data_IF_691748981134
#
_entry.id   IF_691748981134
#
_cell.length_a   1.000
_cell.length_b   1.000
_cell.length_c   1.000
_cell.angle_alpha   90.00
_cell.angle_beta   90.00
_cell.angle_gamma   90.00
#
_symmetry.space_group_name_H-M   'P 1'
#
loop_
_entity.id
_entity.type
_entity.pdbx_description
1 polymer ?
#
# COMPACT_ATOMS: atom_id res chain seq x y z
N UNK A 1 -10.61 -4.89 43.52
CA UNK A 1 -10.48 -3.27 42.54
C UNK A 1 -10.70 -2.07 43.18
N UNK A 2 -9.94 -1.32 43.48
CA UNK A 2 -10.44 0.23 43.91
C UNK A 2 -11.63 0.43 42.51
N UNK A 3 -12.47 0.78 42.98
CA UNK A 3 -13.69 1.65 41.88
C UNK A 3 -12.88 2.36 41.05
N UNK A 4 -12.16 3.27 41.58
CA UNK A 4 -11.53 4.31 40.60
C UNK A 4 -10.26 3.48 39.21
N UNK A 5 -10.09 2.79 39.63
CA UNK A 5 -8.92 1.60 38.92
C UNK A 5 -9.76 1.16 37.51
N UNK A 6 -10.88 0.35 37.89
CA UNK A 6 -11.90 0.10 36.98
C UNK A 6 -12.67 0.57 36.40
N UNK A 7 -12.99 2.00 36.39
CA UNK A 7 -13.70 2.88 35.61
C UNK A 7 -12.72 3.27 34.37
N UNK A 8 -11.30 3.44 35.38
CA UNK A 8 -10.22 3.88 34.38
C UNK A 8 -10.02 2.78 33.22
N UNK A 9 -10.10 1.75 33.57
CA UNK A 9 -9.43 0.95 32.31
C UNK A 9 -10.68 0.99 31.35
N UNK A 10 -12.17 1.08 32.36
CA UNK A 10 -13.36 0.93 30.81
C UNK A 10 -12.87 2.02 30.07
N UNK A 11 -13.05 3.23 30.72
CA UNK A 11 -12.27 4.46 30.23
C UNK A 11 -11.43 4.15 28.70
N UNK A 12 -10.08 3.76 29.24
CA UNK A 12 -9.12 3.60 28.07
C UNK A 12 -9.56 2.58 27.32
N UNK A 13 -10.32 1.75 27.64
CA UNK A 13 -10.77 0.65 26.19
C UNK A 13 -11.70 1.30 25.74
N UNK A 14 -12.33 2.23 25.83
CA UNK A 14 -13.49 2.89 24.61
C UNK A 14 -12.43 3.85 24.03
N UNK A 15 -11.47 4.05 24.75
CA UNK A 15 -10.59 5.56 23.64
C UNK A 15 -9.76 4.76 22.50
N UNK A 16 -8.96 3.35 23.42
CA UNK A 16 -8.49 2.53 21.82
C UNK A 16 -9.47 1.64 21.08
N UNK A 17 -10.34 1.21 21.32
CA UNK A 17 -11.59 1.07 20.53
C UNK A 17 -11.90 2.36 19.52
N UNK A 18 -11.93 3.33 19.88
CA UNK A 18 -12.43 4.37 18.95
C UNK A 18 -11.11 4.76 18.25
N UNK A 19 -9.85 4.74 18.57
CA UNK A 19 -8.78 4.74 17.48
C UNK A 19 -8.76 3.50 16.91
N UNK A 20 -8.80 2.52 17.19
CA UNK A 20 -8.94 1.12 16.23
C UNK A 20 -10.05 1.27 15.10
N UNK A 21 -11.12 1.89 15.23
CA UNK A 21 -12.15 2.17 14.21
C UNK A 21 -11.81 3.40 13.49
N UNK A 22 -10.83 4.13 13.79
CA UNK A 22 -10.50 5.42 12.79
C UNK A 22 -9.62 4.88 12.02
N UNK A 23 -8.41 3.71 12.72
CA UNK A 23 -7.88 3.38 11.76
C UNK A 23 -8.08 2.02 10.89
N UNK A 24 -9.30 1.80 11.26
CA UNK A 24 -9.60 0.90 10.19
C UNK A 24 -10.55 1.66 9.14
N UNK A 25 -11.17 2.54 9.42
CA UNK A 25 -12.12 3.43 8.33
C UNK A 25 -11.02 4.66 7.51
N UNK A 26 -9.33 5.08 8.33
CA UNK A 26 -8.67 5.59 7.34
C UNK A 26 -8.16 4.49 6.28
N UNK A 27 -7.44 3.49 6.85
CA UNK A 27 -7.06 2.69 5.99
C UNK A 27 -7.57 1.97 4.87
N UNK A 28 -8.91 1.77 5.27
CA UNK A 28 -9.91 1.30 3.78
C UNK A 28 -9.99 1.97 2.92
N UNK A 29 -10.43 3.42 3.33
CA UNK A 29 -10.81 4.31 2.43
C UNK A 29 -9.56 5.25 1.75
N UNK A 30 -8.27 5.23 2.08
CA UNK A 30 -7.09 5.52 1.83
C UNK A 30 -6.80 4.73 0.28
N UNK A 31 -7.11 3.25 0.88
CA UNK A 31 -6.82 2.00 -0.45
C UNK A 31 -7.76 2.26 -1.17
N UNK A 32 -8.76 2.72 -0.88
CA UNK A 32 -10.00 2.79 -2.63
C UNK A 32 -9.66 4.21 -2.94
N UNK A 33 -9.17 5.04 -2.34
CA UNK A 33 -8.73 6.00 -3.31
C UNK A 33 -7.68 5.86 -3.73
N UNK A 34 -6.50 5.11 -3.67
CA UNK A 34 -5.40 4.50 -4.19
C UNK A 34 -5.32 3.85 -5.16
N UNK A 35 -6.65 2.74 -5.14
CA UNK A 35 -7.10 1.87 -6.29
C UNK A 35 -7.65 2.80 -7.76
N UNK A 36 -9.00 4.10 -7.00
CA UNK A 36 -9.36 4.61 -7.88
C UNK A 36 -8.53 5.54 -8.65
N UNK A 37 -7.46 6.04 -7.79
CA UNK A 37 -6.40 7.11 -8.46
C UNK A 37 -5.56 6.50 -9.26
N UNK A 38 -5.71 5.13 -9.69
CA UNK A 38 -4.56 3.97 -10.57
C UNK A 38 -5.50 3.69 -11.35
N UNK A 39 -6.85 3.33 -11.73
CA UNK A 39 -7.85 2.91 -12.23
C UNK A 39 -7.77 3.86 -13.28
N UNK A 40 -7.76 5.00 -12.44
CA UNK A 40 -7.78 6.57 -13.39
C UNK A 40 -7.01 6.54 -14.92
N UNK A 41 -5.92 5.88 -14.56
CA UNK A 41 -4.77 6.50 -15.71
C UNK A 41 -4.72 5.47 -16.52
N UNK A 42 -5.94 4.29 -16.27
CA UNK A 42 -6.21 3.79 -17.77
C UNK A 42 -4.87 2.32 -18.14
N UNK A 43 -4.33 2.74 -16.99
CA UNK A 43 -2.74 1.25 -17.15
C UNK A 43 -3.15 0.04 -17.16
N UNK A 44 -3.08 -0.75 -18.24
CA UNK A 44 -2.75 -2.31 -18.88
C UNK A 44 -1.48 -3.06 -18.09
N UNK A 45 -1.81 -3.99 -17.86
CA UNK A 45 -0.46 -4.54 -17.75
C UNK A 45 0.01 -5.25 -18.75
N UNK A 46 0.96 -4.89 -19.30
CA UNK A 46 1.99 -5.61 -20.80
C UNK A 46 1.19 -7.10 -21.01
N UNK A 47 0.88 -7.25 -22.36
CA UNK A 47 0.44 -8.61 -22.98
C UNK A 47 2.04 -9.68 -22.68
N UNK A 48 2.96 -9.09 -22.12
CA UNK A 48 4.49 -9.68 -22.11
C UNK A 48 4.82 -10.37 -20.81
N UNK A 49 3.64 -10.00 -19.59
CA UNK A 49 3.78 -10.09 -18.30
C UNK A 49 4.01 -11.37 -17.67
N UNK A 50 4.54 -11.87 -16.96
CA UNK A 50 4.35 -13.36 -16.06
C UNK A 50 2.92 -13.53 -15.79
N UNK A 51 2.17 -12.28 -15.10
CA UNK A 51 0.95 -12.42 -14.51
C UNK A 51 0.10 -11.41 -15.00
N UNK A 52 -1.27 -11.66 -14.72
CA UNK A 52 -1.83 -10.15 -14.81
C UNK A 52 -2.37 -9.32 -16.70
N UNK A 53 -1.91 -10.04 -17.22
CA UNK A 53 -1.30 -9.73 -18.50
C UNK A 53 -2.91 -8.94 -18.84
N UNK A 54 -2.82 -7.94 -19.18
CA UNK A 54 -4.20 -7.58 -20.20
C UNK A 54 -4.89 -6.52 -18.98
N UNK A 55 -4.48 -7.18 -17.36
CA UNK A 55 -5.81 -6.64 -16.41
C UNK A 55 -5.37 -5.14 -16.47
N UNK A 56 -6.11 -4.07 -16.18
CA UNK A 56 -6.25 -2.91 -15.40
C UNK A 56 -5.72 -2.97 -14.34
N UNK A 57 -4.33 -1.60 -14.39
CA UNK A 57 -3.98 -1.71 -12.60
C UNK A 57 -4.87 -0.80 -12.27
N UNK A 58 -5.34 -1.99 -10.90
CA UNK A 58 -6.05 -1.21 -10.42
C UNK A 58 -5.55 -1.49 -8.36
N UNK A 59 -5.30 -2.78 -8.66
CA UNK A 59 -4.28 -3.34 -6.95
C UNK A 59 -2.79 -3.48 -7.11
N UNK A 60 -2.68 -4.16 -5.75
CA UNK A 60 -1.61 -3.30 -5.82
C UNK A 60 -0.30 -4.73 -6.83
N UNK A 61 -0.55 -5.92 -6.86
CA UNK A 61 0.20 -7.23 -7.78
C UNK A 61 0.03 -6.74 -9.54
N UNK A 62 -1.01 -6.26 -9.92
CA UNK A 62 -0.99 -5.61 -11.07
C UNK A 62 -0.07 -4.47 -11.03
N UNK A 63 -0.16 -3.91 -10.47
CA UNK A 63 0.78 -2.78 -10.30
C UNK A 63 2.37 -2.83 -10.35
N UNK A 64 2.21 -3.93 -9.20
CA UNK A 64 3.45 -4.64 -9.07
C UNK A 64 4.01 -5.43 -10.42
N UNK A 65 3.67 -6.36 -11.11
CA UNK A 65 3.35 -6.84 -12.34
C UNK A 65 3.81 -5.84 -13.38
N UNK A 66 3.15 -4.52 -13.53
CA UNK A 66 3.43 -3.78 -14.81
C UNK A 66 4.80 -3.10 -14.36
N UNK A 67 5.14 -2.77 -13.29
CA UNK A 67 6.40 -2.22 -13.10
C UNK A 67 7.69 -2.89 -13.16
N UNK A 68 7.61 -3.95 -12.91
CA UNK A 68 8.64 -5.82 -12.92
C UNK A 68 8.94 -5.45 -14.95
N UNK A 69 7.96 -5.45 -15.44
CA UNK A 69 7.68 -5.21 -17.38
C UNK A 69 8.45 -4.12 -17.43
N UNK A 70 7.98 -3.17 -17.30
CA UNK A 70 8.48 -1.82 -17.39
C UNK A 70 10.13 -2.00 -17.55
N UNK A 71 10.96 -2.51 -15.86
CA UNK A 71 11.78 -2.79 -15.46
C UNK A 71 12.87 -3.70 -16.51
N UNK A 72 12.01 -4.50 -16.85
CA UNK A 72 12.34 -5.50 -18.33
C UNK A 72 12.70 -4.89 -19.32
N UNK A 73 11.71 -4.13 -19.94
CA UNK A 73 12.25 -3.71 -21.67
C UNK A 73 12.79 -2.71 -20.99
N UNK A 74 13.04 -1.55 -20.03
CA UNK A 74 14.01 -0.88 -19.37
C UNK A 74 15.97 -0.91 -19.58
N UNK A 75 15.63 -2.38 -18.88
CA UNK A 75 17.01 -3.23 -18.88
C UNK A 75 17.82 -3.38 -20.36
N UNK A 76 16.38 -4.20 -21.12
CA UNK A 76 16.88 -4.59 -23.02
C UNK A 76 16.99 -3.45 -23.32
N UNK A 77 16.11 -2.59 -23.48
CA UNK A 77 16.60 -0.81 -23.97
C UNK A 77 18.24 -0.84 -23.84
N UNK A 78 18.56 -0.47 -21.89
CA UNK A 78 19.88 -0.40 -22.12
C UNK A 78 20.92 -1.18 -22.09
N UNK A 79 20.67 -2.53 -22.79
CA UNK A 79 21.74 -3.48 -23.11
C UNK A 79 22.24 -4.06 -21.78
N UNK A 80 21.55 -4.22 -20.69
CA UNK A 80 21.81 -4.43 -19.54
C UNK A 80 22.53 -3.52 -19.00
N UNK A 81 22.71 -2.22 -18.82
CA UNK A 81 23.05 -0.81 -18.12
C UNK A 81 21.79 -0.56 -17.13
N UNK A 82 22.38 0.28 -16.29
CA UNK A 82 20.97 0.73 -15.45
C UNK A 82 21.18 2.75 -16.17
N UNK A 83 20.34 3.27 -15.70
CA UNK A 83 20.43 4.78 -15.94
C UNK A 83 21.78 5.32 -15.75
N UNK A 84 22.40 5.00 -14.51
CA UNK A 84 23.54 5.73 -14.52
C UNK A 84 24.32 5.43 -15.06
N UNK A 85 24.37 4.38 -15.56
CA UNK A 85 25.49 3.82 -16.27
C UNK A 85 25.57 3.98 -17.87
N UNK A 86 24.41 4.92 -18.45
CA UNK A 86 24.59 5.16 -19.80
C UNK A 86 25.04 6.29 -20.40
N UNK A 87 25.73 6.69 -20.88
CA UNK A 87 26.72 7.23 -21.44
C UNK A 87 25.37 8.59 -21.56
N UNK A 88 26.07 10.30 -21.37
CA UNK A 88 25.09 11.20 -21.48
C UNK A 88 24.41 11.12 -22.85
N UNK A 89 25.00 11.10 -24.22
CA UNK A 89 24.56 11.40 -25.03
C UNK A 89 23.84 10.09 -26.23
N UNK A 90 23.48 8.87 -25.01
CA UNK A 90 22.94 7.72 -25.29
C UNK A 90 21.49 8.09 -25.81
N UNK A 91 21.11 7.65 -27.27
CA UNK A 91 19.84 8.32 -27.51
C UNK A 91 18.54 7.64 -26.55
N UNK A 92 18.96 6.54 -25.89
CA UNK A 92 17.75 5.44 -24.99
C UNK A 92 18.20 6.10 -23.89
N UNK A 93 18.43 7.16 -23.39
CA UNK A 93 19.20 7.17 -22.16
C UNK A 93 17.67 8.09 -21.54
N UNK A 94 16.88 8.94 -22.09
CA UNK A 94 15.66 9.60 -21.92
C UNK A 94 14.38 8.55 -21.32
N UNK A 95 14.55 7.83 -22.47
CA UNK A 95 13.41 6.69 -22.26
C UNK A 95 13.69 5.42 -21.09
N UNK A 96 14.76 5.38 -21.24
CA UNK A 96 15.47 4.70 -19.65
C UNK A 96 14.91 5.47 -18.19
N UNK A 97 15.34 6.72 -18.19
CA UNK A 97 15.01 7.76 -16.91
C UNK A 97 13.48 7.44 -16.99
N UNK A 98 12.73 7.64 -17.83
CA UNK A 98 10.93 7.71 -18.16
C UNK A 98 10.40 6.03 -17.69
N UNK A 99 10.94 5.33 -18.01
CA UNK A 99 10.27 3.88 -17.24
C UNK A 99 11.40 3.90 -16.13
N UNK A 100 12.28 4.25 -15.98
CA UNK A 100 12.39 4.06 -13.83
C UNK A 100 11.81 4.96 -13.37
N UNK A 101 11.20 6.29 -13.51
CA UNK A 101 10.30 6.70 -13.02
C UNK A 101 8.94 6.27 -12.81
N UNK A 102 7.95 5.97 -13.96
CA UNK A 102 7.50 4.99 -14.11
C UNK A 102 7.19 3.89 -12.88
N UNK A 103 8.14 2.89 -13.61
CA UNK A 103 8.86 1.76 -12.11
C UNK A 103 8.41 2.21 -10.92
N UNK A 104 9.15 3.25 -10.69
CA UNK A 104 9.20 3.88 -8.96
C UNK A 104 7.67 4.14 -8.86
N UNK A 105 6.86 5.00 -9.65
CA UNK A 105 5.69 5.63 -9.54
C UNK A 105 4.91 4.45 -8.86
N UNK A 106 4.64 3.48 -9.69
CA UNK A 106 4.01 2.02 -9.45
C UNK A 106 4.09 1.32 -8.36
N UNK A 107 5.75 1.37 -7.50
CA UNK A 107 5.81 0.77 -6.61
C UNK A 107 5.99 1.35 -5.61
N UNK A 108 5.85 2.92 -5.92
CA UNK A 108 5.21 3.59 -4.92
C UNK A 108 3.65 3.60 -4.42
N UNK A 109 2.71 3.25 -5.56
CA UNK A 109 1.28 2.59 -4.80
C UNK A 109 1.58 1.97 -4.47
N UNK A 110 2.46 0.50 -4.68
CA UNK A 110 2.06 -0.92 -4.40
C UNK A 110 2.52 -0.24 -2.51
N UNK A 111 3.61 0.26 -2.18
CA UNK A 111 3.46 0.55 -0.95
C UNK A 111 2.23 1.11 -0.47
N UNK A 112 2.25 2.63 -1.18
CA UNK A 112 0.77 2.83 -0.60
C UNK A 112 -0.53 2.49 0.10
N UNK A 113 -1.08 1.14 -1.05
CA UNK A 113 -1.82 0.06 -0.45
C UNK A 113 -1.49 -1.11 0.41
N UNK A 114 0.27 -1.17 0.69
CA UNK A 114 0.40 -1.84 1.69
C UNK A 114 0.10 -1.40 3.32
N UNK A 115 0.39 0.07 3.31
CA UNK A 115 0.40 1.10 4.31
C UNK A 115 -0.95 1.36 4.58
N UNK A 116 -1.81 1.85 3.74
CA UNK A 116 -3.13 1.67 4.11
C UNK A 116 -3.85 0.16 4.60
N UNK A 117 -3.08 -1.42 3.99
CA UNK A 117 -3.85 -2.51 4.68
C UNK A 117 -2.94 -2.04 5.70
N UNK A 118 -1.98 -1.96 6.23
CA UNK A 118 -1.26 -2.23 7.52
C UNK A 118 -1.92 -1.62 8.56
N UNK A 119 -2.84 -0.14 7.99
CA UNK A 119 -3.15 0.84 9.05
C UNK A 119 -4.71 -0.03 9.15
N UNK A 120 -5.58 -0.50 8.54
CA UNK A 120 -6.91 -0.84 8.95
C UNK A 120 -6.46 -2.45 9.49
N UNK A 121 -5.53 -3.11 9.48
CA UNK A 121 -5.13 -4.30 10.17
C UNK A 121 -4.90 -3.70 12.15
N UNK A 122 -4.48 -3.21 11.87
CA UNK A 122 -3.78 -2.36 13.39
C UNK A 122 -4.94 -1.40 13.70
N UNK A 123 -5.37 -0.85 13.15
CA UNK A 123 -7.09 -0.85 13.83
C UNK A 123 -7.38 -1.79 14.23
N UNK A 124 -8.13 -2.78 13.49
CA UNK A 124 -8.74 -4.16 14.03
C UNK A 124 -8.21 -4.41 15.38
N UNK A 125 -6.82 -4.76 15.55
CA UNK A 125 -6.05 -5.03 16.72
C UNK A 125 -6.28 -4.34 18.10
N UNK A 126 -6.54 -2.63 17.56
CA UNK A 126 -6.73 -1.90 18.32
C UNK A 126 -8.08 -1.90 18.84
N UNK A 127 -8.99 -2.68 18.13
CA UNK A 127 -10.52 -2.88 18.76
C UNK A 127 -10.42 -3.81 19.47
N UNK A 128 -9.76 -5.02 19.55
CA UNK A 128 -9.76 -6.49 20.04
C UNK A 128 -8.96 -6.27 21.24
N UNK A 129 -7.98 -5.26 21.26
CA UNK A 129 -7.47 -5.08 22.64
C UNK A 129 -8.26 -4.12 23.59
N UNK A 130 -8.68 -3.05 23.13
CA UNK A 130 -9.80 -2.24 23.48
C UNK A 130 -11.04 -2.82 24.18
N UNK A 131 -11.54 -3.59 23.19
CA UNK A 131 -12.59 -4.96 24.03
C UNK A 131 -12.31 -5.63 24.97
N UNK A 132 -11.10 -6.29 24.87
CA UNK A 132 -10.22 -7.41 25.77
C UNK A 132 -10.03 -6.48 26.63
N UNK A 133 -9.44 -5.44 27.22
CA UNK A 133 -9.79 -4.34 28.13
C UNK A 133 -11.08 -4.05 28.83
N UNK A 134 -11.89 -3.80 28.34
CA UNK A 134 -13.28 -3.93 28.89
C UNK A 134 -14.03 -5.22 29.38
N UNK A 135 -13.58 -6.08 29.13
CA UNK A 135 -14.35 -7.65 29.29
C UNK A 135 -13.49 -7.72 30.92
N UNK A 136 -11.93 -7.42 30.87
CA UNK A 136 -11.54 -7.32 32.47
C UNK A 136 -11.98 -6.38 33.38
N UNK A 137 -12.59 -5.64 33.23
CA UNK A 137 -13.23 -4.39 33.75
C UNK A 137 -14.18 -4.68 33.92
N UNK A 138 -15.23 -5.96 34.10
CA UNK A 138 -16.29 -6.49 34.74
C UNK A 138 -16.27 -6.42 36.15
N UNK A 139 -16.96 -6.02 36.96
CA UNK A 139 -16.83 -6.86 38.31
C UNK A 139 -17.72 -8.04 38.53
N UNK A 140 -17.43 -8.83 38.93
CA UNK A 140 -18.70 -10.34 39.14
C UNK A 140 -19.42 -9.71 40.25
#
# INVERSE_FOLDING_TARGET
MDDSRSNRVRVLGLIVIIAGVIFVVAGVATYVTVSSTLADQKITVSDDADAFAGATVDQPWEAYAQANVIGKHANEIAGGATYAELPQDDPNRQTVMDASFLQASLFTSVVAFGVAAMAAVLGILLGLIGWALRGVARPD
#
